data_IF_593401548899
#
_entry.id   IF_593401548899
#
_cell.length_a   1.000
_cell.length_b   1.000
_cell.length_c   1.000
_cell.angle_alpha   90.00
_cell.angle_beta   90.00
_cell.angle_gamma   90.00
#
_symmetry.space_group_name_H-M   'P 1'
#
loop_
_entity.id
_entity.type
_entity.pdbx_description
1 polymer ?
#
# COMPACT_ATOMS: atom_id res chain seq x y z
N UNK A 1 -4.56 25.80 -0.74
CA UNK A 1 -6.11 24.72 -1.28
C UNK A 1 -5.52 23.76 -2.00
N UNK A 2 -6.05 22.89 -1.40
CA UNK A 2 -5.78 21.32 -2.06
C UNK A 2 -6.30 21.87 -3.46
N UNK A 3 -5.30 20.91 -4.50
CA UNK A 3 -6.00 21.34 -6.30
C UNK A 3 -6.86 20.01 -6.36
N UNK A 4 -8.26 21.22 -6.87
CA UNK A 4 -9.60 20.32 -7.33
C UNK A 4 -9.07 18.95 -8.31
N UNK A 5 -9.53 17.79 -7.69
CA UNK A 5 -9.21 16.60 -8.56
C UNK A 5 -10.27 17.11 -9.71
N UNK A 6 -9.54 16.50 -10.78
CA UNK A 6 -10.35 16.00 -12.18
C UNK A 6 -10.83 15.07 -12.78
N UNK A 7 -9.95 13.95 -12.20
CA UNK A 7 -9.63 12.36 -12.84
C UNK A 7 -10.83 12.20 -13.12
N UNK A 8 -12.06 11.68 -12.11
CA UNK A 8 -13.15 11.69 -12.70
C UNK A 8 -13.69 11.80 -14.23
N UNK A 9 -13.67 13.03 -13.84
CA UNK A 9 -14.55 14.01 -15.42
C UNK A 9 -13.62 13.86 -16.44
N UNK A 10 -11.67 13.81 -16.41
CA UNK A 10 -11.17 13.56 -17.17
C UNK A 10 -11.36 11.87 -17.79
N UNK A 11 -11.57 10.91 -17.36
CA UNK A 11 -11.79 9.91 -17.68
C UNK A 11 -12.89 9.42 -17.52
N UNK A 12 -14.11 9.52 -17.22
CA UNK A 12 -15.55 9.26 -17.08
C UNK A 12 -16.58 10.40 -17.45
N UNK A 13 -15.83 11.80 -17.34
CA UNK A 13 -16.99 12.23 -17.90
C UNK A 13 -18.35 12.73 -18.68
N UNK A 14 -17.91 11.78 -20.10
CA UNK A 14 -18.84 11.77 -20.91
C UNK A 14 -19.06 10.32 -21.11
N UNK A 15 -18.68 9.64 -20.39
CA UNK A 15 -19.28 7.79 -19.98
C UNK A 15 -20.09 7.49 -18.90
N UNK A 16 -19.87 8.45 -17.99
CA UNK A 16 -20.97 8.29 -16.59
C UNK A 16 -20.43 9.28 -15.72
N UNK A 17 -21.20 10.50 -16.27
CA UNK A 17 -21.03 11.89 -15.66
C UNK A 17 -21.54 11.71 -14.34
N UNK A 18 -22.39 10.96 -13.75
CA UNK A 18 -23.04 10.86 -12.63
C UNK A 18 -21.56 10.34 -11.72
N UNK A 19 -21.37 9.30 -11.84
CA UNK A 19 -19.98 8.85 -10.78
C UNK A 19 -18.76 9.53 -11.28
N UNK A 20 -18.32 10.42 -12.32
CA UNK A 20 -17.56 11.27 -12.07
C UNK A 20 -18.09 12.33 -11.33
N UNK A 21 -19.08 13.22 -11.32
CA UNK A 21 -19.44 13.97 -10.36
C UNK A 21 -19.40 13.48 -8.77
N UNK A 22 -19.47 12.54 -8.42
CA UNK A 22 -19.50 11.90 -7.43
C UNK A 22 -18.01 11.65 -7.29
N UNK A 23 -16.72 11.17 -7.74
CA UNK A 23 -15.83 10.65 -7.25
C UNK A 23 -14.87 12.78 -7.18
N UNK A 24 -15.11 13.33 -8.46
CA UNK A 24 -14.46 14.20 -7.72
C UNK A 24 -14.99 15.70 -7.00
N UNK A 25 -16.27 16.50 -6.94
CA UNK A 25 -16.70 16.89 -6.62
C UNK A 25 -17.35 16.72 -5.09
N UNK A 26 -17.89 15.09 -5.25
CA UNK A 26 -18.29 14.46 -3.60
C UNK A 26 -17.28 14.17 -2.54
N UNK A 27 -16.78 13.31 -3.73
CA UNK A 27 -16.13 12.33 -2.44
C UNK A 27 -14.62 13.12 -2.40
N UNK A 28 -14.05 13.67 -3.35
CA UNK A 28 -12.62 14.46 -2.86
C UNK A 28 -12.72 15.91 -2.41
N UNK A 29 -13.91 16.69 -3.12
CA UNK A 29 -14.62 18.01 -2.97
C UNK A 29 -14.95 18.37 -1.80
N UNK A 30 -15.87 17.14 -1.10
CA UNK A 30 -16.74 17.57 0.04
C UNK A 30 -16.08 16.46 1.25
N UNK A 31 -16.46 15.10 0.72
CA UNK A 31 -16.08 13.98 1.89
C UNK A 31 -14.43 14.41 2.62
N UNK A 32 -13.54 14.72 1.44
CA UNK A 32 -12.21 14.69 1.93
C UNK A 32 -11.85 16.04 2.78
N UNK A 33 -12.62 17.16 2.03
CA UNK A 33 -12.36 18.49 2.84
C UNK A 33 -12.96 18.63 4.46
N UNK A 34 -13.46 17.56 4.54
CA UNK A 34 -14.32 17.47 6.17
C UNK A 34 -13.07 17.16 6.88
N UNK A 35 -11.93 18.07 6.92
CA UNK A 35 -10.78 17.96 8.15
C UNK A 35 -11.36 18.60 9.44
N UNK A 36 -12.00 18.96 9.88
CA UNK A 36 -12.24 19.67 10.80
C UNK A 36 -13.13 18.46 11.81
N UNK A 37 -13.23 17.70 10.86
CA UNK A 37 -14.11 15.81 11.29
C UNK A 37 -13.13 15.18 11.88
N UNK A 38 -12.31 14.50 10.48
CA UNK A 38 -11.40 13.59 10.69
C UNK A 38 -10.52 13.84 9.73
N UNK A 39 -9.17 14.01 9.82
CA UNK A 39 -7.35 14.74 9.15
C UNK A 39 -7.78 13.99 7.49
N UNK A 40 -7.07 14.53 7.02
CA UNK A 40 -6.21 14.47 5.85
C UNK A 40 -5.71 13.19 5.75
N UNK A 41 -4.61 12.60 6.92
CA UNK A 41 -4.07 11.60 7.39
C UNK A 41 -4.67 10.90 7.54
N UNK A 42 -5.41 10.99 8.62
CA UNK A 42 -6.73 9.46 8.92
C UNK A 42 -7.29 8.92 7.90
N UNK A 43 -7.63 9.74 7.17
CA UNK A 43 -8.27 9.58 6.02
C UNK A 43 -7.62 8.52 4.86
N UNK A 44 -6.40 9.00 4.70
CA UNK A 44 -5.61 8.33 3.96
C UNK A 44 -5.54 7.14 4.92
N UNK A 45 -5.06 6.83 5.86
CA UNK A 45 -5.10 5.54 6.37
C UNK A 45 -6.02 4.56 6.65
N UNK A 46 -7.56 5.10 6.33
CA UNK A 46 -8.26 4.19 6.32
C UNK A 46 -9.06 3.81 5.20
N UNK A 47 -8.47 4.36 3.81
CA UNK A 47 -8.68 4.77 2.53
C UNK A 47 -7.47 3.72 2.16
N UNK A 48 -5.78 3.61 2.73
CA UNK A 48 -4.94 2.38 2.26
C UNK A 48 -5.76 0.64 2.69
N UNK A 49 -6.15 0.59 3.77
CA UNK A 49 -6.48 -0.08 5.10
C UNK A 49 -7.68 -0.55 4.11
N UNK A 50 -8.44 -0.06 3.62
CA UNK A 50 -9.64 -0.76 3.29
C UNK A 50 -9.79 -1.46 1.47
N UNK A 51 -9.02 -0.65 0.79
CA UNK A 51 -7.95 -1.20 -0.60
C UNK A 51 -7.38 -2.42 -0.42
N UNK A 52 -6.42 -2.24 0.54
CA UNK A 52 -5.49 -3.55 0.71
C UNK A 52 -6.02 -4.65 1.48
N UNK A 53 -7.24 -4.45 1.95
CA UNK A 53 -8.34 -5.34 2.62
C UNK A 53 -9.22 -5.71 1.15
N UNK A 54 -9.30 -4.99 0.44
CA UNK A 54 -9.99 -5.89 -0.73
C UNK A 54 -9.08 -6.46 -1.92
N UNK A 55 -7.91 -6.58 -1.31
CA UNK A 55 -6.82 -6.38 -2.86
C UNK A 55 -6.52 -5.86 -3.41
N UNK A 56 -6.65 -4.54 -3.44
CA UNK A 56 -6.37 -3.59 -4.56
C UNK A 56 -5.22 -3.01 -4.41
N UNK A 57 -4.64 -3.57 -5.05
CA UNK A 57 -3.09 -2.96 -5.00
C UNK A 57 -2.68 -2.68 -6.39
N UNK A 58 -3.16 -1.86 -6.88
CA UNK A 58 -3.29 -1.36 -7.95
C UNK A 58 -2.92 0.74 -8.62
N UNK A 59 -2.81 0.52 -9.57
CA UNK A 59 -2.55 2.41 -9.62
C UNK A 59 -3.18 3.27 -8.77
N UNK A 60 -4.04 2.80 -8.18
CA UNK A 60 -5.55 3.72 -7.28
C UNK A 60 -4.73 3.33 -6.58
N UNK A 61 -3.82 1.78 -5.10
CA UNK A 61 -3.54 2.00 -4.31
C UNK A 61 -2.48 2.84 -4.34
N UNK A 62 -1.57 2.98 -5.61
CA UNK A 62 0.20 3.52 -5.46
C UNK A 62 -0.32 5.00 -5.37
N UNK A 63 -1.71 5.48 -5.99
CA UNK A 63 -1.85 7.03 -5.81
C UNK A 63 -2.07 7.60 -4.51
N UNK A 64 -2.72 6.72 -3.31
CA UNK A 64 -3.24 6.17 -2.39
C UNK A 64 -2.28 6.54 -1.06
N UNK A 65 -1.27 5.49 -1.60
CA UNK A 65 0.11 5.63 -0.64
C UNK A 65 1.05 7.01 -0.91
N UNK A 66 0.67 7.31 -2.21
CA UNK A 66 1.78 8.34 -2.26
C UNK A 66 0.70 10.10 -1.44
N UNK A 67 -0.40 9.66 -1.35
CA UNK A 67 -1.15 10.69 -0.78
C UNK A 67 -1.38 10.29 0.84
N UNK A 68 -1.15 9.60 1.64
CA UNK A 68 -1.01 9.05 2.61
C UNK A 68 0.60 9.57 3.16
N UNK A 69 1.25 9.88 2.23
CA UNK A 69 2.75 10.29 2.85
C UNK A 69 2.55 11.60 2.48
N UNK A 70 2.37 12.25 1.82
CA UNK A 70 2.04 13.75 1.56
C UNK A 70 1.04 14.08 2.82
N UNK A 71 -0.01 13.33 3.33
CA UNK A 71 -0.56 13.47 4.60
C UNK A 71 0.22 13.22 5.90
N UNK A 72 1.16 13.22 5.84
CA UNK A 72 2.26 12.71 6.87
C UNK A 72 1.79 11.97 7.35
N UNK A 73 1.86 11.01 6.86
CA UNK A 73 2.10 9.24 7.47
C UNK A 73 3.33 8.92 7.02
N UNK A 74 4.07 8.72 8.30
CA UNK A 74 5.30 8.15 8.21
C UNK A 74 5.54 6.55 7.40
N UNK A 75 7.13 6.37 7.19
CA UNK A 75 7.42 4.73 6.67
C UNK A 75 7.42 3.90 7.99
N UNK A 76 7.22 4.30 8.81
CA UNK A 76 7.10 3.60 10.69
C UNK A 76 6.01 3.47 10.69
N UNK A 77 4.79 4.09 10.52
CA UNK A 77 3.42 4.43 10.28
C UNK A 77 3.34 3.37 9.88
N UNK A 78 3.28 3.17 8.27
CA UNK A 78 2.79 2.70 7.50
C UNK A 78 3.52 1.13 7.22
N UNK A 79 4.60 0.78 8.07
CA UNK A 79 5.17 -0.42 8.10
C UNK A 79 4.38 -1.33 9.10
N UNK A 80 3.78 -0.25 10.44
CA UNK A 80 3.37 -0.58 11.51
C UNK A 80 1.32 -1.21 11.18
N UNK A 81 1.19 0.11 10.14
CA UNK A 81 -0.33 -0.07 9.73
C UNK A 81 -0.50 -1.06 8.77
N UNK A 82 0.44 -1.79 8.28
CA UNK A 82 0.29 -3.29 6.94
C UNK A 82 0.74 -3.97 7.92
N UNK A 83 1.43 -4.24 9.10
CA UNK A 83 1.98 -5.43 9.86
C UNK A 83 0.92 -5.68 10.45
N UNK A 84 -0.17 -4.67 11.45
CA UNK A 84 -1.28 -4.84 12.15
C UNK A 84 -2.33 -5.56 11.08
N UNK A 85 -2.72 -4.87 9.96
CA UNK A 85 -3.20 -5.45 8.70
C UNK A 85 -3.46 -6.99 8.60
N UNK A 86 -2.31 -7.12 8.43
CA UNK A 86 -2.12 -8.55 7.85
C UNK A 86 -2.56 -9.70 8.43
N UNK A 87 -2.83 -9.77 9.79
CA UNK A 87 -3.61 -10.79 10.59
C UNK A 87 -5.08 -10.23 10.28
N UNK A 88 -5.61 -9.27 10.08
CA UNK A 88 -6.88 -9.20 9.51
C UNK A 88 -7.15 -9.61 8.18
N UNK A 89 -6.62 -9.18 6.84
CA UNK A 89 -6.48 -9.29 6.03
C UNK A 89 -6.08 -10.38 5.02
N UNK A 90 -5.24 -11.33 5.55
CA UNK A 90 -4.19 -12.48 5.23
C UNK A 90 -2.95 -11.29 4.23
N UNK A 91 -1.71 -12.41 4.53
CA UNK A 91 -0.39 -12.23 4.46
C UNK A 91 -0.03 -11.85 3.20
N UNK A 92 -0.90 -12.82 1.99
CA UNK A 92 -0.36 -12.84 0.23
C UNK A 92 -1.11 -10.99 -0.03
N UNK A 93 -1.65 -10.60 0.68
CA UNK A 93 -2.27 -8.98 0.43
C UNK A 93 -1.45 -7.78 1.06
N UNK A 94 -0.84 -8.26 2.41
CA UNK A 94 -0.36 -7.18 3.18
C UNK A 94 1.47 -7.20 2.49
N UNK A 95 1.39 -8.39 1.64
CA UNK A 95 3.24 -8.88 1.01
C UNK A 95 2.67 -7.63 -0.49
N UNK A 96 1.79 -7.94 -1.06
CA UNK A 96 1.79 -6.94 -2.52
C UNK A 96 1.76 -5.57 -1.97
N UNK A 97 0.41 -5.09 -0.76
CA UNK A 97 1.05 -3.78 0.08
C UNK A 97 2.40 -3.04 0.31
N UNK A 98 3.09 -4.02 0.80
CA UNK A 98 4.57 -3.35 1.34
C UNK A 98 5.56 -3.28 0.05
N UNK A 99 5.47 -3.97 -1.02
CA UNK A 99 6.28 -4.02 -2.65
C UNK A 99 5.95 -2.51 -2.95
N UNK A 100 4.68 -2.10 -2.93
CA UNK A 100 4.19 -0.85 -2.96
C UNK A 100 4.54 0.31 -2.51
N UNK A 101 4.35 0.34 -0.91
CA UNK A 101 4.85 1.04 0.09
C UNK A 101 6.06 1.20 0.09
N UNK A 102 6.79 0.37 0.03
CA UNK A 102 8.70 0.77 -0.17
C UNK A 102 9.16 1.42 -1.34
N UNK A 103 8.37 1.53 -2.44
CA UNK A 103 8.72 2.23 -3.52
C UNK A 103 8.48 3.63 -3.51
N UNK A 104 7.39 4.01 -2.64
CA UNK A 104 6.19 4.91 -2.10
C UNK A 104 7.54 6.04 -1.47
N UNK A 105 8.18 5.05 -0.37
CA UNK A 105 8.83 5.81 0.88
C UNK A 105 10.27 5.82 0.73
N UNK A 106 10.55 4.96 -0.27
CA UNK A 106 12.27 4.75 -0.92
C UNK A 106 12.60 5.87 -2.02
N UNK A 107 11.55 6.64 -2.63
CA UNK A 107 11.41 7.64 -3.46
C UNK A 107 12.09 8.56 -3.16
N UNK A 108 13.78 8.91 -2.93
CA UNK A 108 14.68 10.33 -2.11
C UNK A 108 15.99 9.18 -1.56
N UNK A 109 16.37 8.11 -1.52
CA UNK A 109 17.56 7.41 -1.41
C UNK A 109 17.86 6.61 -2.58
N UNK A 110 18.97 7.18 -3.17
CA UNK A 110 19.33 6.64 -4.27
C UNK A 110 19.72 5.23 -4.41
N UNK A 111 19.41 3.76 -4.93
CA UNK A 111 20.01 2.84 -5.01
C UNK A 111 20.97 2.16 -4.34
N UNK A 112 21.72 2.49 -3.42
CA UNK A 112 22.77 1.79 -2.62
C UNK A 112 23.12 0.39 -3.34
N UNK A 113 24.41 0.73 -4.20
CA UNK A 113 24.60 -0.24 -4.63
C UNK A 113 25.10 -1.76 -3.62
N UNK A 114 24.53 -2.09 -2.08
CA UNK A 114 24.59 -3.14 -1.97
C UNK A 114 23.37 -3.18 -0.92
N UNK A 115 22.37 -2.87 -1.77
CA UNK A 115 20.48 -3.22 -1.69
C UNK A 115 20.40 -4.77 -2.10
N UNK A 116 21.25 -5.45 -2.86
CA UNK A 116 21.01 -6.92 -3.25
C UNK A 116 21.65 -7.98 -2.27
N UNK A 117 22.64 -7.69 -1.41
CA UNK A 117 23.15 -7.90 -0.46
C UNK A 117 22.00 -8.29 0.90
N UNK A 118 21.90 -6.87 1.54
CA UNK A 118 21.03 -6.44 2.26
C UNK A 118 19.56 -7.24 2.33
N UNK A 119 18.99 -7.23 1.02
CA UNK A 119 17.67 -8.01 0.94
C UNK A 119 17.89 -9.59 1.16
N UNK A 120 19.12 -9.98 0.55
CA UNK A 120 18.95 -11.66 0.93
C UNK A 120 19.42 -12.10 2.87
N UNK A 121 19.71 -10.74 3.27
CA UNK A 121 19.96 -10.79 4.56
C UNK A 121 18.68 -10.72 4.96
N UNK A 122 17.55 -9.25 4.87
CA UNK A 122 16.34 -9.11 5.30
C UNK A 122 15.13 -10.26 5.28
N UNK A 123 15.70 -11.05 4.33
CA UNK A 123 14.86 -12.21 3.72
C UNK A 123 14.36 -13.11 5.05
N UNK A 124 13.61 -13.46 5.70
CA UNK A 124 13.35 -14.29 6.74
C UNK A 124 13.53 -16.00 6.54
N UNK A 125 14.06 -16.12 5.23
CA UNK A 125 14.41 -17.67 4.65
C UNK A 125 15.01 -17.31 3.60
N UNK A 126 16.86 -17.38 3.18
CA UNK A 126 17.40 -17.23 2.33
C UNK A 126 16.69 -18.18 1.36
N UNK A 127 16.50 -17.42 -0.15
CA UNK A 127 16.45 -18.51 -1.61
C UNK A 127 17.21 -19.22 -1.77
N UNK A 128 17.01 -20.74 -1.62
CA UNK A 128 17.43 -21.97 -1.70
C UNK A 128 18.02 -22.34 -0.70
N UNK A 129 17.74 -22.21 0.64
CA UNK A 129 18.41 -22.89 2.01
C UNK A 129 17.53 -23.99 2.07
N UNK A 130 17.61 -25.05 2.73
CA UNK A 130 16.53 -26.34 3.27
C UNK A 130 15.83 -25.77 4.22
N UNK A 131 14.23 -25.76 4.37
CA UNK A 131 13.39 -25.38 5.89
C UNK A 131 13.64 -26.14 6.79
N UNK A 132 15.28 -26.63 6.99
CA UNK A 132 14.97 -27.90 8.22
C UNK A 132 14.61 -27.20 9.62
N UNK A 133 14.17 -25.99 9.80
CA UNK A 133 14.05 -25.23 11.11
C UNK A 133 12.31 -25.68 10.96
N UNK A 134 11.70 -26.23 9.98
CA UNK A 134 10.11 -26.31 10.20
C UNK A 134 9.81 -28.15 9.16
N UNK A 135 10.73 -28.52 9.52
CA UNK A 135 11.24 -29.99 9.19
C UNK A 135 9.72 -31.01 9.60
N UNK A 136 9.54 -30.45 11.00
CA UNK A 136 8.41 -31.32 12.18
C UNK A 136 7.22 -31.14 11.29
N UNK A 137 7.16 -30.23 10.07
CA UNK A 137 5.61 -29.95 9.85
C UNK A 137 5.02 -30.33 8.83
N UNK A 138 6.27 -31.05 8.27
CA UNK A 138 6.66 -31.25 6.80
C UNK A 138 6.79 -32.98 6.26
N UNK A 139 6.02 -33.85 5.96
CA UNK A 139 6.55 -35.21 5.38
C UNK A 139 7.26 -34.81 4.10
N UNK A 140 8.69 -35.20 3.71
CA UNK A 140 9.20 -34.62 2.83
C UNK A 140 10.34 -33.39 2.64
N UNK A 141 11.01 -33.50 1.84
CA UNK A 141 12.18 -32.64 1.54
C UNK A 141 11.60 -30.92 1.01
N UNK A 142 11.18 -30.31 1.70
CA UNK A 142 10.67 -28.54 1.16
C UNK A 142 11.70 -27.58 0.87
N UNK A 143 11.77 -27.04 -0.07
CA UNK A 143 12.43 -25.75 -0.34
C UNK A 143 11.44 -24.73 -0.39
N UNK A 144 12.10 -23.61 -0.39
CA UNK A 144 11.42 -22.64 -0.94
C UNK A 144 11.11 -22.06 -2.02
N UNK A 145 10.60 -21.96 -2.79
CA UNK A 145 10.47 -21.51 -4.19
C UNK A 145 11.46 -19.96 -4.27
N UNK A 146 12.08 -19.67 -5.16
CA UNK A 146 12.91 -18.25 -5.61
C UNK A 146 11.60 -17.40 -5.80
#
# INVERSE_FOLDING_TARGET
MAEKQTAGHDALGTFAPAFAHFNDDVLFGEVWSRTDKLSARDRSIVTVTALVAQGLTDTSFAYHLASAKQNGVTQTEIAEILTHAAFYIGWPKAWAAFRMAKEVWNEGEAPAADVKEAHAREMLFPIGAPNDGFAKYFTGKSYLAP
#
